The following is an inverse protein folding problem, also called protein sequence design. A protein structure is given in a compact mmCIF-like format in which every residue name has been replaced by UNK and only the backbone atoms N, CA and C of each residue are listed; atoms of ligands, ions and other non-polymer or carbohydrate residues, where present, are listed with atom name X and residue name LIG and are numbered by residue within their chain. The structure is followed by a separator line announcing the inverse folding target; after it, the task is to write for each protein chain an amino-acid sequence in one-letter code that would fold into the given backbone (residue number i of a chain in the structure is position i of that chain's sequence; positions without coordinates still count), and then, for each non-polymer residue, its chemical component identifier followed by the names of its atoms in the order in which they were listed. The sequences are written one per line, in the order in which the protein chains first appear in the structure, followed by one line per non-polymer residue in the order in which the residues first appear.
data_IF_533946607728
#
_entry.id   IF_533946607728
#
_cell.length_a   1.000
_cell.length_b   1.000
_cell.length_c   1.000
_cell.angle_alpha   90.00
_cell.angle_beta   90.00
_cell.angle_gamma   90.00
#
_symmetry.space_group_name_H-M   'P 1'
#
loop_
_entity.id
_entity.type
_entity.pdbx_description
1 polymer ?
#
# COMPACT_ATOMS: atom_id res chain seq x y z
N UNK A 1 -42.67 -30.33 18.12
CA UNK A 1 -42.10 -30.38 17.16
C UNK A 1 -42.45 -29.79 16.19
N UNK A 2 -41.84 -28.78 15.23
CA UNK A 2 -42.04 -27.83 13.95
C UNK A 2 -42.14 -29.16 12.75
N UNK A 3 -43.52 -28.87 12.08
CA UNK A 3 -43.86 -28.83 11.21
C UNK A 3 -42.20 -28.97 9.88
N UNK A 4 -41.89 -30.46 9.51
CA UNK A 4 -40.55 -30.08 8.14
C UNK A 4 -41.10 -29.27 7.17
N UNK A 5 -42.24 -29.35 7.21
CA UNK A 5 -42.56 -27.97 6.05
C UNK A 5 -42.52 -26.82 6.28
N UNK A 6 -43.28 -26.99 7.51
CA UNK A 6 -42.85 -25.18 7.91
C UNK A 6 -40.87 -24.23 7.83
N UNK A 7 -40.47 -25.31 8.98
CA UNK A 7 -39.07 -25.55 9.05
C UNK A 7 -38.53 -25.06 7.87
N UNK A 8 -38.85 -25.79 6.80
CA UNK A 8 -38.24 -25.72 5.59
C UNK A 8 -38.89 -24.13 4.60
N UNK A 9 -40.38 -23.84 4.41
CA UNK A 9 -40.28 -22.28 4.31
C UNK A 9 -39.47 -21.33 5.08
N UNK A 10 -39.39 -21.60 6.09
CA UNK A 10 -38.76 -20.69 7.14
C UNK A 10 -37.30 -20.10 6.48
N UNK A 11 -36.70 -21.41 6.45
CA UNK A 11 -35.45 -21.26 5.57
C UNK A 11 -35.14 -20.96 4.45
N UNK A 12 -36.14 -21.61 4.00
CA UNK A 12 -36.25 -20.38 2.02
C UNK A 12 -36.28 -19.15 2.04
N UNK A 13 -36.85 -18.51 3.43
CA UNK A 13 -37.59 -17.69 3.57
C UNK A 13 -36.38 -16.58 3.34
N UNK A 14 -35.22 -17.19 4.67
CA UNK A 14 -34.40 -16.71 5.49
C UNK A 14 -33.19 -16.92 4.26
N UNK A 15 -33.09 -17.72 3.49
CA UNK A 15 -32.12 -17.62 2.52
C UNK A 15 -32.19 -16.41 1.21
N UNK A 16 -33.77 -16.70 0.97
CA UNK A 16 -34.14 -15.35 -0.15
C UNK A 16 -33.65 -13.70 0.49
N UNK A 17 -34.07 -13.64 1.78
CA UNK A 17 -33.98 -12.46 2.56
C UNK A 17 -32.10 -11.85 2.65
N UNK A 18 -31.92 -12.82 3.18
CA UNK A 18 -29.94 -13.07 2.60
C UNK A 18 -29.65 -12.72 1.75
N UNK A 19 -29.39 -13.21 0.52
CA UNK A 19 -29.60 -13.28 -0.75
C UNK A 19 -29.87 -11.34 -1.08
N UNK A 20 -31.28 -11.29 -1.16
CA UNK A 20 -31.93 -9.76 -1.70
C UNK A 20 -30.72 -8.99 -0.75
N UNK A 21 -30.71 -9.12 0.55
CA UNK A 21 -29.97 -8.38 1.49
C UNK A 21 -28.25 -8.01 1.05
N UNK A 22 -27.78 -9.33 0.50
CA UNK A 22 -26.39 -9.64 0.19
C UNK A 22 -26.58 -8.49 -1.47
N UNK A 23 -27.43 -9.22 -2.23
CA UNK A 23 -27.49 -7.98 -3.58
C UNK A 23 -27.58 -6.50 -3.27
N UNK A 24 -28.14 -6.06 -2.41
CA UNK A 24 -28.63 -4.62 -2.26
C UNK A 24 -27.62 -3.87 -1.34
N UNK A 25 -26.40 -4.51 -0.11
CA UNK A 25 -25.55 -3.93 0.41
C UNK A 25 -24.50 -4.21 -0.44
N UNK A 26 -24.04 -4.30 -1.77
CA UNK A 26 -23.11 -4.55 -2.48
C UNK A 26 -23.03 -3.27 -2.92
N UNK A 27 -21.43 -3.19 -2.70
CA UNK A 27 -20.93 -2.00 -2.85
C UNK A 27 -20.24 -1.90 -4.15
N UNK A 28 -20.83 -0.69 -5.08
CA UNK A 28 -20.78 -0.42 -6.50
C UNK A 28 -20.16 0.95 -6.61
N UNK A 29 -20.01 1.84 -5.65
CA UNK A 29 -19.08 3.21 -6.18
C UNK A 29 -17.81 2.99 -5.36
N UNK A 30 -16.77 3.44 -6.63
CA UNK A 30 -15.55 3.46 -6.32
C UNK A 30 -14.72 4.88 -5.81
N UNK A 31 -14.40 5.14 -5.06
CA UNK A 31 -13.88 5.88 -4.11
C UNK A 31 -12.56 6.84 -4.65
N UNK A 32 -12.20 6.47 -5.66
CA UNK A 32 -10.95 6.57 -6.48
C UNK A 32 -11.91 7.08 -7.87
N UNK A 33 -13.20 6.89 -8.31
CA UNK A 33 -13.63 7.64 -8.73
C UNK A 33 -14.01 8.69 -8.67
N UNK A 34 -14.33 9.25 -7.59
CA UNK A 34 -15.01 10.81 -6.63
C UNK A 34 -13.83 11.59 -6.40
N UNK A 35 -12.44 11.42 -6.55
CA UNK A 35 -11.55 12.00 -6.40
C UNK A 35 -10.90 12.75 -7.51
N UNK A 36 -9.82 12.90 -6.99
CA UNK A 36 -8.98 13.29 -8.16
C UNK A 36 -7.99 12.33 -8.95
N UNK A 37 -7.79 12.47 -10.01
CA UNK A 37 -7.33 10.98 -10.65
C UNK A 37 -5.99 11.10 -9.96
N UNK A 38 -5.92 9.17 -9.56
CA UNK A 38 -4.06 9.46 -9.07
C UNK A 38 -3.54 9.33 -10.19
N UNK A 39 -2.27 10.00 -11.09
CA UNK A 39 -1.00 9.47 -11.63
C UNK A 39 0.22 9.46 -11.16
N UNK A 40 0.89 8.73 -10.34
CA UNK A 40 2.09 8.56 -9.42
C UNK A 40 2.94 9.36 -10.39
N UNK A 41 2.85 8.92 -11.63
CA UNK A 41 4.21 9.79 -12.61
C UNK A 41 4.25 11.43 -12.28
N UNK A 42 3.57 11.86 -12.30
CA UNK A 42 2.93 13.48 -11.89
C UNK A 42 2.83 13.87 -10.53
N UNK A 43 2.57 12.77 -9.66
CA UNK A 43 2.09 13.17 -8.39
C UNK A 43 3.35 13.20 -7.70
N UNK A 44 4.61 12.00 -8.10
CA UNK A 44 5.50 11.90 -6.82
C UNK A 44 6.58 12.82 -7.94
N UNK A 45 7.13 13.72 -6.99
CA UNK A 45 8.37 14.54 -7.23
C UNK A 45 9.63 13.94 -8.17
N UNK A 46 10.07 14.58 -9.19
CA UNK A 46 11.82 14.15 -9.58
C UNK A 46 12.74 14.61 -8.91
N UNK A 47 12.36 15.65 -8.54
CA UNK A 47 13.34 16.26 -7.09
C UNK A 47 12.60 16.99 -6.19
N UNK A 48 12.95 16.68 -5.09
CA UNK A 48 12.65 17.42 -3.94
C UNK A 48 13.61 17.23 -2.52
N UNK A 49 13.92 18.56 -1.76
CA UNK A 49 15.06 18.88 -1.12
C UNK A 49 16.52 18.75 -1.53
N UNK A 50 17.12 17.89 -1.13
CA UNK A 50 18.49 17.59 -1.89
C UNK A 50 18.46 16.27 -2.39
N UNK A 51 17.21 15.61 -2.70
CA UNK A 51 17.01 14.52 -3.63
C UNK A 51 17.14 14.80 -5.12
N UNK A 52 17.41 14.25 -6.05
CA UNK A 52 16.79 13.87 -7.21
C UNK A 52 16.96 12.19 -7.64
N UNK A 53 16.17 11.92 -8.45
CA UNK A 53 15.68 10.85 -9.37
C UNK A 53 16.84 10.56 -9.79
N UNK A 54 17.33 9.78 -9.94
CA UNK A 54 18.89 8.95 -10.42
C UNK A 54 17.86 8.39 -11.74
N UNK A 55 18.31 8.88 -12.82
CA UNK A 55 17.77 8.16 -14.18
C UNK A 55 18.86 7.21 -14.79
N UNK A 56 18.80 6.19 -14.10
CA UNK A 56 19.23 4.91 -14.67
C UNK A 56 18.93 4.35 -15.89
N UNK A 57 19.24 4.45 -17.34
CA UNK A 57 19.16 3.87 -18.68
C UNK A 57 19.00 1.88 -18.17
N UNK A 58 19.15 2.11 -16.92
CA UNK A 58 18.41 0.30 -16.73
C UNK A 58 17.48 0.60 -17.22
N UNK A 59 16.78 -0.21 -18.36
CA UNK A 59 15.46 -0.99 -18.60
C UNK A 59 15.64 -2.22 -18.04
N UNK A 60 14.86 -2.03 -16.59
CA UNK A 60 14.41 -3.45 -15.34
C UNK A 60 13.90 -3.97 -16.51
N UNK A 61 14.19 -4.95 -17.33
CA UNK A 61 13.53 -6.21 -18.38
C UNK A 61 12.67 -7.01 -17.00
N UNK A 62 11.42 -6.36 -16.56
CA UNK A 62 10.59 -7.05 -15.81
C UNK A 62 9.99 -8.10 -16.63
N UNK A 63 10.09 -9.40 -16.49
CA UNK A 63 9.24 -10.51 -16.94
C UNK A 63 7.94 -10.06 -16.94
N UNK A 64 8.12 -9.93 -18.85
CA UNK A 64 6.45 -9.99 -19.36
C UNK A 64 5.32 -10.61 -18.72
N UNK A 65 5.29 -11.84 -17.91
CA UNK A 65 4.46 -12.55 -17.44
C UNK A 65 4.00 -11.83 -16.48
N UNK A 66 5.46 -11.71 -15.75
CA UNK A 66 5.55 -11.14 -14.01
C UNK A 66 4.98 -9.48 -14.15
N UNK A 67 5.01 -8.60 -14.96
CA UNK A 67 4.47 -7.52 -15.42
C UNK A 67 2.85 -7.62 -15.55
N UNK A 68 1.92 -8.88 -16.58
CA UNK A 68 1.07 -8.95 -16.93
C UNK A 68 0.22 -9.40 -15.52
N UNK A 69 1.02 -10.08 -14.24
CA UNK A 69 0.21 -10.36 -13.44
C UNK A 69 0.55 -8.97 -12.46
N UNK A 70 0.96 -8.00 -12.28
CA UNK A 70 1.45 -6.63 -11.18
C UNK A 70 -0.06 -6.00 -11.97
N UNK A 71 -0.24 -5.69 -13.49
CA UNK A 71 -1.13 -5.06 -14.09
C UNK A 71 -2.91 -5.67 -13.53
N UNK A 72 -2.95 -7.03 -13.78
CA UNK A 72 -4.34 -7.52 -13.12
C UNK A 72 -4.52 -7.28 -11.78
N UNK A 73 -3.60 -6.68 -10.73
CA UNK A 73 -3.33 -6.49 -9.41
C UNK A 73 -3.51 -5.02 -9.39
N UNK A 74 -2.44 -4.41 -9.88
CA UNK A 74 -2.67 -2.72 -9.51
C UNK A 74 -2.88 -1.78 -11.03
N UNK A 75 -3.72 -0.57 -10.45
CA UNK A 75 -4.09 -0.16 -11.59
C UNK A 75 -2.60 0.75 -11.94
N UNK A 76 -1.57 1.65 -10.97
CA UNK A 76 -0.62 2.36 -11.65
C UNK A 76 0.52 1.22 -10.18
N UNK A 77 2.09 1.75 -11.19
CA UNK A 77 3.41 1.50 -10.36
C UNK A 77 4.13 2.31 -10.13
N UNK A 78 5.00 2.79 -9.65
CA UNK A 78 5.67 3.52 -9.97
C UNK A 78 7.43 2.78 -8.94
N UNK A 79 7.88 3.33 -9.42
CA UNK A 79 9.11 2.70 -9.18
C UNK A 79 10.65 3.49 -9.25
N UNK A 80 11.04 4.25 -8.68
CA UNK A 80 12.00 5.38 -8.64
C UNK A 80 13.07 4.87 -7.91
N UNK A 81 14.61 5.57 -8.25
CA UNK A 81 15.76 5.61 -7.35
C UNK A 81 15.98 6.95 -7.25
N UNK A 82 16.03 7.37 -6.03
CA UNK A 82 16.53 8.75 -5.49
C UNK A 82 18.37 8.83 -5.00
N UNK A 83 18.82 9.93 -5.34
CA UNK A 83 19.94 10.34 -4.89
C UNK A 83 20.33 11.65 -4.20
N UNK A 84 21.09 11.47 -3.32
CA UNK A 84 21.03 12.77 -2.64
C UNK A 84 22.46 13.54 -2.55
N UNK A 85 22.71 14.42 -1.78
CA UNK A 85 23.85 15.41 -2.37
C UNK A 85 25.50 14.68 -1.85
N UNK A 86 25.03 13.51 -0.85
CA UNK A 86 26.30 12.68 -0.19
C UNK A 86 26.25 11.24 -1.00
N UNK A 87 25.27 10.79 -2.20
CA UNK A 87 25.62 10.16 -2.96
C UNK A 87 24.45 8.60 -2.38
N UNK A 88 23.80 8.69 -0.96
CA UNK A 88 23.23 7.78 -0.83
C UNK A 88 21.94 7.76 -1.63
N UNK A 89 21.26 6.56 -1.81
CA UNK A 89 20.51 5.83 -2.64
C UNK A 89 19.32 5.47 -1.91
N UNK A 90 18.18 5.82 -2.64
CA UNK A 90 16.78 5.37 -1.58
C UNK A 90 16.28 4.96 -2.98
N UNK A 91 15.17 3.75 -2.78
CA UNK A 91 14.37 3.05 -4.19
C UNK A 91 13.00 3.57 -3.00
N UNK A 92 12.02 3.77 -3.96
CA UNK A 92 10.60 4.27 -3.89
C UNK A 92 10.30 3.32 -4.85
N UNK A 93 9.38 2.28 -4.06
CA UNK A 93 7.85 2.02 -5.14
C UNK A 93 6.75 2.35 -4.41
N UNK A 94 5.84 2.41 -5.18
CA UNK A 94 4.44 2.62 -5.06
C UNK A 94 3.43 1.42 -5.82
N UNK A 95 2.63 1.21 -5.43
CA UNK A 95 1.68 -0.06 -6.01
C UNK A 95 0.03 0.69 -5.59
N UNK A 96 -0.87 1.06 -6.51
CA UNK A 96 -1.84 2.06 -6.07
C UNK A 96 -2.60 0.93 -7.00
N UNK A 97 -3.68 0.56 -6.38
CA UNK A 97 -5.34 0.05 -7.23
C UNK A 97 -6.29 0.26 -6.69
N UNK A 98 -7.80 1.07 -7.01
CA UNK A 98 -8.84 1.43 -7.35
C UNK A 98 -10.04 0.81 -7.14
N UNK A 99 -9.67 -0.86 -6.51
CA UNK A 99 -10.82 -1.65 -5.93
C UNK A 99 -10.21 -2.69 -5.04
N UNK A 100 -10.04 -2.42 -3.45
CA UNK A 100 -9.60 -3.41 -2.89
C UNK A 100 -10.96 -4.60 -2.20
N UNK A 101 -11.65 -4.98 -2.97
CA UNK A 101 -12.74 -6.02 -3.08
C UNK A 101 -12.05 -7.40 -2.85
N UNK A 102 -11.36 -7.68 -4.05
CA UNK A 102 -10.79 -8.72 -4.17
C UNK A 102 -9.51 -9.23 -4.41
N UNK A 103 -8.91 -9.41 -4.22
CA UNK A 103 -7.72 -10.40 -4.45
C UNK A 103 -6.35 -9.35 -4.00
N UNK A 104 -7.10 -8.12 -3.78
CA UNK A 104 -5.70 -7.08 -3.85
C UNK A 104 -5.40 -7.06 -2.31
N UNK A 105 -4.89 -8.48 -1.67
CA UNK A 105 -3.93 -8.83 -1.02
C UNK A 105 -2.81 -7.84 -1.37
N UNK A 106 -2.41 -6.67 -0.92
CA UNK A 106 -1.41 -5.72 -0.99
C UNK A 106 0.13 -6.43 -0.27
N UNK A 107 0.57 -6.66 -1.68
CA UNK A 107 2.35 -7.78 -1.48
C UNK A 107 3.08 -7.23 -0.26
N UNK A 108 2.99 -7.77 0.33
CA UNK A 108 3.83 -7.04 1.48
C UNK A 108 5.17 -6.91 1.67
N UNK A 109 5.95 -6.65 1.96
CA UNK A 109 7.60 -7.12 1.78
C UNK A 109 7.70 -7.94 2.52
N UNK A 110 7.41 -8.50 3.34
CA UNK A 110 7.58 -9.34 4.70
C UNK A 110 7.16 -10.87 3.72
N UNK A 111 6.46 -10.78 2.67
CA UNK A 111 6.18 -12.44 2.33
C UNK A 111 7.08 -11.85 0.87
N UNK A 112 7.22 -10.74 0.15
CA UNK A 112 7.94 -10.91 -1.20
C UNK A 112 9.01 -11.16 -1.30
N UNK A 113 10.12 -10.51 0.26
CA UNK A 113 11.72 -10.63 0.07
C UNK A 113 11.75 -11.98 0.39
N UNK A 114 11.38 -12.57 1.28
CA UNK A 114 11.62 -14.30 1.12
C UNK A 114 11.67 -15.14 -0.34
N UNK A 115 10.49 -15.11 -1.13
CA UNK A 115 10.04 -15.61 -1.66
C UNK A 115 11.08 -15.22 -3.27
N UNK A 116 11.63 -13.96 -2.87
CA UNK A 116 12.78 -14.02 -3.74
C UNK A 116 13.92 -13.95 -3.31
N UNK A 117 14.62 -15.01 -2.40
CA UNK A 117 15.73 -15.22 -1.90
C UNK A 117 16.37 -14.30 -0.65
N UNK A 118 15.82 -13.13 -0.13
CA UNK A 118 16.06 -12.07 0.73
C UNK A 118 15.73 -13.17 2.10
N UNK A 119 16.99 -13.06 3.20
CA UNK A 119 16.53 -13.84 4.18
C UNK A 119 15.89 -12.27 5.35
N UNK A 120 15.15 -12.31 5.64
CA UNK A 120 13.80 -11.46 6.81
C UNK A 120 14.50 -12.02 8.09
N UNK A 121 15.59 -11.16 9.04
CA UNK A 121 16.36 -10.77 9.70
C UNK A 121 15.42 -10.49 10.90
N UNK A 122 14.39 -9.07 10.98
CA UNK A 122 13.95 -8.32 11.74
C UNK A 122 12.48 -8.02 11.12
N UNK A 123 11.09 -7.90 11.87
CA UNK A 123 9.89 -6.94 11.46
C UNK A 123 9.60 -6.74 12.68
N UNK A 124 9.58 -5.05 12.62
CA UNK A 124 8.96 -3.86 13.91
C UNK A 124 8.01 -3.41 13.29
N UNK A 125 7.09 -2.68 14.02
CA UNK A 125 6.19 -1.57 13.81
C UNK A 125 6.85 -0.58 14.14
N UNK A 126 6.34 0.30 13.25
CA UNK A 126 7.29 2.07 13.72
C UNK A 126 6.27 3.09 13.50
N UNK A 127 6.94 4.72 13.66
CA UNK A 127 6.33 5.15 13.37
C UNK A 127 7.58 6.52 12.54
N UNK A 128 6.43 7.07 11.35
CA UNK A 128 7.32 7.90 10.19
C UNK A 128 6.88 9.68 10.79
N UNK A 129 7.91 10.21 11.94
CA UNK A 129 7.21 11.67 12.05
C UNK A 129 7.30 12.09 10.92
N UNK A 130 5.97 13.36 10.18
CA UNK A 130 6.30 13.90 9.31
C UNK A 130 5.87 15.44 10.00
N UNK A 131 6.16 16.45 8.89
CA UNK A 131 5.41 18.01 9.20
C UNK A 131 3.71 17.70 9.29
N UNK A 132 3.19 17.01 8.94
CA UNK A 132 1.40 16.95 8.95
C UNK A 132 1.51 16.13 9.75
N UNK A 133 2.10 14.81 10.39
CA UNK A 133 1.90 13.82 11.46
C UNK A 133 2.54 12.71 11.38
N UNK A 134 2.32 11.66 12.15
CA UNK A 134 2.97 10.56 12.48
C UNK A 134 2.31 9.45 11.55
N UNK A 135 2.60 9.26 10.93
CA UNK A 135 2.12 8.13 9.73
C UNK A 135 3.19 6.15 10.56
N UNK A 136 2.22 5.36 11.15
CA UNK A 136 2.59 4.11 11.37
C UNK A 136 2.87 3.33 10.26
N UNK A 137 4.03 2.82 10.29
CA UNK A 137 5.05 2.08 9.28
C UNK A 137 5.17 0.62 9.92
N UNK A 138 5.46 -0.05 9.24
CA UNK A 138 5.87 -1.36 9.05
C UNK A 138 7.97 -1.16 8.74
N UNK A 139 8.71 -1.83 9.41
CA UNK A 139 9.91 -1.69 9.01
C UNK A 139 10.58 -3.47 9.50
N UNK A 140 10.99 -4.12 7.82
CA UNK A 140 11.87 -4.85 7.88
C UNK A 140 13.12 -4.42 7.80
N UNK A 141 13.86 -5.57 7.77
CA UNK A 141 15.73 -5.74 7.79
C UNK A 141 15.79 -7.21 7.11
N UNK A 142 16.48 -6.98 5.76
CA UNK A 142 16.62 -7.68 4.71
C UNK A 142 17.58 -8.15 4.21
N UNK A 143 17.95 -9.50 3.75
CA UNK A 143 19.74 -9.24 3.46
C UNK A 143 19.80 -10.53 2.39
N UNK A 144 20.21 -9.99 1.36
CA UNK A 144 20.59 -11.26 0.18
C UNK A 144 22.33 -11.20 0.11
N UNK A 145 22.70 -12.72 0.11
CA UNK A 145 24.25 -12.05 0.06
C UNK A 145 24.75 -11.34 0.76
N UNK A 146 25.84 -10.02 -0.45
CA UNK A 146 26.67 -8.85 0.74
C UNK A 146 25.36 -7.79 0.75
N UNK A 147 23.73 -7.96 0.13
CA UNK A 147 23.06 -6.31 0.07
C UNK A 147 22.27 -6.48 1.16
N UNK A 148 22.47 -5.54 2.35
CA UNK A 148 21.57 -5.54 3.02
C UNK A 148 20.76 -4.65 3.08
N UNK A 149 19.35 -4.33 2.83
CA UNK A 149 18.71 -4.07 2.56
C UNK A 149 17.18 -3.69 3.60
N UNK A 150 17.51 -3.07 4.48
CA UNK A 150 16.49 -2.23 5.57
C UNK A 150 15.33 -1.70 4.34
N UNK A 151 13.89 -1.70 4.99
CA UNK A 151 12.72 -1.47 4.33
C UNK A 151 11.96 -0.69 5.12
N UNK A 152 11.21 0.11 5.09
CA UNK A 152 10.32 0.69 5.52
C UNK A 152 8.95 0.48 4.44
N UNK A 153 7.46 0.51 5.20
CA UNK A 153 6.48 0.34 4.29
C UNK A 153 5.37 0.54 5.18
N UNK A 154 4.34 1.67 4.22
CA UNK A 154 2.98 1.17 4.93
C UNK A 154 2.00 1.53 3.89
N UNK A 155 0.89 1.31 4.18
CA UNK A 155 -0.73 0.89 3.17
C UNK A 155 -1.53 1.86 3.69
N UNK A 156 -2.43 2.69 2.60
CA UNK A 156 -3.66 3.15 2.69
C UNK A 156 -4.77 2.59 1.93
N UNK A 157 -5.70 2.82 2.50
CA UNK A 157 -6.94 2.07 2.75
C UNK A 157 -7.64 3.57 2.44
N UNK A 158 -8.45 4.28 1.11
CA UNK A 158 -8.69 5.26 1.66
C UNK A 158 -7.92 6.32 1.58
N UNK A 159 -8.09 6.99 2.50
CA UNK A 159 -7.46 7.83 3.46
C UNK A 159 -6.52 7.05 5.18
N UNK A 160 -6.93 5.79 5.00
CA UNK A 160 -6.53 6.23 5.87
C UNK A 160 -5.14 4.45 5.93
N UNK A 161 -4.30 4.77 7.02
CA UNK A 161 -3.24 4.18 7.51
C UNK A 161 -3.42 3.03 8.00
N UNK A 162 -3.21 1.48 7.69
CA UNK A 162 -3.20 0.57 8.58
C UNK A 162 -2.12 -0.16 8.54
N UNK A 163 -1.65 -1.10 10.07
CA UNK A 163 -0.97 -1.89 10.53
C UNK A 163 -1.00 -3.50 9.96
N UNK A 164 -2.07 -3.36 9.79
CA UNK A 164 -2.69 -5.07 9.21
C UNK A 164 -3.49 -5.35 10.13
N UNK A 165 -4.07 -6.55 10.09
CA UNK A 165 -5.09 -7.13 10.91
C UNK A 165 -6.49 -6.96 10.85
N UNK A 166 -7.00 -7.18 12.03
CA UNK A 166 -8.68 -6.76 12.28
C UNK A 166 -9.11 -5.38 11.88
N UNK A 167 -8.41 -4.39 12.18
CA UNK A 167 -8.68 -2.73 12.20
C UNK A 167 -8.64 -2.20 10.60
N UNK A 168 -7.96 -2.48 9.83
CA UNK A 168 -8.47 -2.99 8.48
C UNK A 168 -9.62 -3.51 7.70
N UNK A 169 -9.89 -5.23 8.12
CA UNK A 169 -10.97 -5.92 7.72
C UNK A 169 -12.12 -4.83 8.48
N UNK A 170 -12.33 -4.16 9.58
CA UNK A 170 -13.54 -3.08 10.45
C UNK A 170 -13.57 -2.16 9.21
N UNK A 171 -12.39 -1.29 9.02
CA UNK A 171 -12.68 -0.61 8.21
C UNK A 171 -13.29 -0.99 6.78
N UNK A 172 -12.89 -1.53 6.07
CA UNK A 172 -12.90 -2.25 4.61
C UNK A 172 -14.56 -2.46 4.74
N UNK A 173 -14.79 -3.37 5.83
CA UNK A 173 -16.66 -3.69 6.30
C UNK A 173 -17.02 -2.31 6.31
N UNK A 174 -16.78 -0.89 6.88
CA UNK A 174 -17.37 -0.02 7.23
C UNK A 174 -17.74 0.66 5.50
N UNK A 175 -16.66 0.83 4.63
CA UNK A 175 -16.82 1.02 3.66
C UNK A 175 -17.78 0.16 2.52
N UNK A 176 -17.76 -1.14 2.68
CA UNK A 176 -18.86 -2.03 2.46
C UNK A 176 -20.21 -1.59 2.68
N UNK A 177 -20.41 -1.32 3.68
CA UNK A 177 -21.72 -0.96 3.97
C UNK A 177 -22.10 0.24 4.15
N UNK A 178 -21.22 1.37 3.54
CA UNK A 178 -22.08 2.45 2.67
C UNK A 178 -22.23 2.11 1.51
N UNK A 179 -21.85 0.78 0.91
CA UNK A 179 -21.59 0.91 -0.67
C UNK A 179 -20.54 1.41 -1.45
N UNK A 180 -19.42 1.78 -0.98
CA UNK A 180 -18.22 2.29 -1.28
C UNK A 180 -16.83 1.18 -1.10
N UNK A 181 -16.37 1.31 -2.19
CA UNK A 181 -15.23 0.49 -2.67
C UNK A 181 -14.40 1.54 -2.60
N UNK A 182 -12.64 1.35 -1.21
CA UNK A 182 -11.99 1.86 -1.65
C UNK A 182 -10.71 2.00 -2.37
N UNK A 183 -10.10 2.62 -2.62
CA UNK A 183 -8.77 2.59 -2.99
C UNK A 183 -7.95 2.29 -2.31
N UNK A 184 -6.77 2.27 -2.89
CA UNK A 184 -5.92 1.61 -1.70
C UNK A 184 -3.81 1.53 -2.59
N UNK A 185 -3.02 2.32 -1.45
CA UNK A 185 -1.40 2.30 -1.99
C UNK A 185 -0.76 1.26 -0.89
N UNK A 186 0.03 0.64 -1.42
CA UNK A 186 1.67 0.10 -0.65
C UNK A 186 2.82 1.24 -1.22
N UNK A 187 3.02 1.87 0.01
CA UNK A 187 4.31 2.76 -0.50
C UNK A 187 5.37 1.94 0.44
N UNK A 188 6.71 1.59 -0.44
CA UNK A 188 7.87 0.83 0.21
C UNK A 188 8.86 1.87 -0.10
N UNK A 189 9.58 1.82 1.00
CA UNK A 189 10.84 2.84 0.97
C UNK A 189 11.91 1.85 1.09
N UNK A 190 12.92 1.69 0.71
CA UNK A 190 14.10 0.91 0.69
C UNK A 190 15.50 1.58 0.31
N UNK A 191 17.04 0.95 1.41
CA UNK A 191 18.17 1.12 1.21
C UNK A 191 18.90 0.25 1.19
N UNK A 192 20.29 0.59 0.53
CA UNK A 192 21.17 -0.47 0.66
C UNK A 192 22.44 -0.24 2.01
N UNK A 193 22.15 -0.88 3.11
CA UNK A 193 22.78 0.07 3.87
C UNK A 193 23.39 -1.41 5.36
N UNK A 194 24.12 -1.08 5.38
CA UNK A 194 24.71 -2.37 6.83
C UNK A 194 24.14 -1.96 7.93
N UNK A 195 23.86 -0.61 8.46
CA UNK A 195 23.64 0.55 9.49
C UNK A 195 22.02 0.39 9.32
N UNK A 196 21.20 -0.63 9.76
CA UNK A 196 19.89 -0.42 9.69
C UNK A 196 18.69 0.78 10.85
N UNK A 197 19.67 1.26 11.79
CA UNK A 197 19.01 2.80 12.60
C UNK A 197 19.46 3.98 11.41
N UNK A 198 21.01 3.76 10.59
CA UNK A 198 21.10 4.72 9.38
C UNK A 198 20.14 4.81 8.85
N UNK A 199 19.80 3.63 8.48
CA UNK A 199 18.72 3.48 6.87
C UNK A 199 17.54 3.94 7.30
N UNK A 200 16.69 3.53 8.67
CA UNK A 200 15.50 3.75 8.90
C UNK A 200 15.41 5.80 9.22
N UNK A 201 16.33 6.07 9.41
CA UNK A 201 16.42 7.19 9.48
C UNK A 201 16.59 8.18 8.59
N UNK A 202 17.20 8.06 7.44
CA UNK A 202 17.27 8.17 6.24
C UNK A 202 15.60 8.04 5.55
N UNK A 203 15.30 7.11 5.50
CA UNK A 203 14.17 7.10 5.22
C UNK A 203 12.95 7.45 5.53
N UNK A 204 13.14 7.64 7.20
CA UNK A 204 12.24 8.59 8.12
C UNK A 204 11.98 10.00 6.81
N UNK A 205 13.68 10.61 7.36
CA UNK A 205 14.26 12.48 6.16
C UNK A 205 13.41 12.02 4.97
N UNK A 206 13.85 11.08 3.97
CA UNK A 206 13.03 10.84 2.74
C UNK A 206 11.75 10.98 2.52
N UNK A 207 11.09 10.81 3.32
CA UNK A 207 9.40 10.30 2.91
C UNK A 207 8.84 11.32 3.47
N UNK A 208 9.16 12.36 4.87
CA UNK A 208 9.38 13.63 5.80
C UNK A 208 9.52 14.44 4.30
N UNK A 209 10.52 14.37 3.51
CA UNK A 209 10.73 15.40 2.31
C UNK A 209 9.86 15.42 1.15
N UNK A 210 9.88 14.08 0.98
CA UNK A 210 8.65 13.72 -0.54
C UNK A 210 7.57 14.44 0.13
N UNK A 211 6.90 13.81 0.94
CA UNK A 211 5.33 14.37 1.09
C UNK A 211 4.87 15.83 1.13
N UNK A 212 6.08 16.66 1.78
CA UNK A 212 6.07 17.91 2.18
C UNK A 212 5.85 18.38 0.65
N UNK A 213 6.44 17.69 -0.18
CA UNK A 213 6.72 18.46 -1.76
C UNK A 213 5.91 17.98 -2.63
N UNK A 214 4.84 17.14 -1.97
CA UNK A 214 3.20 16.96 -2.79
C UNK A 214 1.90 17.58 -2.45
N UNK A 215 1.18 18.17 -3.49
CA UNK A 215 0.76 18.80 -2.90
C UNK A 215 -0.40 18.65 -1.75
N UNK A 216 -1.43 19.66 -0.84
CA UNK A 216 -2.03 18.59 0.17
C UNK A 216 -2.86 17.52 -0.76
N UNK A 217 -4.10 18.00 -1.20
CA UNK A 217 -4.82 16.88 -1.70
C UNK A 217 -4.23 15.43 -2.03
N UNK A 218 -2.75 14.85 -2.99
CA UNK A 218 -2.46 13.99 -2.56
C UNK A 218 -1.75 13.47 -1.83
N UNK A 219 -1.15 14.59 -0.56
CA UNK A 219 -0.37 13.90 0.54
C UNK A 219 -1.11 13.19 1.41
N UNK A 220 -2.95 13.27 1.52
CA UNK A 220 -3.80 12.85 2.37
C UNK A 220 -3.54 11.76 1.98
N UNK A 221 -3.69 11.24 0.71
CA UNK A 221 -4.06 9.75 -0.04
C UNK A 221 -2.53 8.65 -0.04
N UNK A 222 -1.54 9.26 -0.04
CA UNK A 222 -0.03 8.90 0.30
C UNK A 222 0.14 8.79 2.19
N UNK A 223 -0.35 9.68 2.75
CA UNK A 223 0.08 9.37 3.96
C UNK A 223 -1.01 9.07 5.27
N UNK A 224 -2.40 9.28 4.71
CA UNK A 224 -3.33 9.08 5.42
C UNK A 224 -3.86 10.33 6.12
N UNK A 225 -4.78 10.53 6.69
CA UNK A 225 -5.64 11.45 7.18
C UNK A 225 -5.12 11.13 8.81
N UNK A 226 -4.60 12.10 9.22
CA UNK A 226 -3.81 12.09 10.82
C UNK A 226 -4.90 13.72 11.50
#
# INVERSE_FOLDING_TARGET
MMNIWLRNFILLALMLAASGLALALRPTQKIADQGPAIDLEAIIPHKFGDWREEQRNSVQIVDPQQQQMIDKIYNQTLSRTYVNTRGYRVMLAIAYGTDQRDSMQLHYPEICYPAQGFVLQAKQTGALATSSGSIPVTRIQTSLDQRHEPVTYWATIGDQVFQGGVQKKLAEMSYGLNGKIPDGMLIRISSIDTETSNAYAIQTQFADQMLSAITPEYRKKLSGSF
#
